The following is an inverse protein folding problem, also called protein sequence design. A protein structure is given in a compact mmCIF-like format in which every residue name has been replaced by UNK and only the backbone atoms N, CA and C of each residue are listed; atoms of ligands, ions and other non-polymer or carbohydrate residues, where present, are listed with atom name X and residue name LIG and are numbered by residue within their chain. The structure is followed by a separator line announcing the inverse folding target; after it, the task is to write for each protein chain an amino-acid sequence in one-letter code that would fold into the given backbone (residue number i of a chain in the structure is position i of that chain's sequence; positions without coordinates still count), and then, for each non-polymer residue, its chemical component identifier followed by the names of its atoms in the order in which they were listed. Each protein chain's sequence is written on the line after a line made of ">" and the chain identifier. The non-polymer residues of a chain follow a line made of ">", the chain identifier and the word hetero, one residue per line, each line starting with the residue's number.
data_IF_905244258466
#
_entry.id   IF_905244258466
#
_cell.length_a   1.000
_cell.length_b   1.000
_cell.length_c   1.000
_cell.angle_alpha   90.00
_cell.angle_beta   90.00
_cell.angle_gamma   90.00
#
_symmetry.space_group_name_H-M   'P 1'
#
loop_
_entity.id
_entity.type
_entity.pdbx_description
1 polymer ?
#
# COMPACT_ATOMS: atom_id res chain seq x y z
N UNK A 1 -8.07 11.40 -3.32
CA UNK A 1 -7.84 9.69 -3.28
C UNK A 1 -6.29 9.49 -2.61
N UNK A 2 -6.20 8.38 -2.22
CA UNK A 2 -4.50 7.71 -1.48
C UNK A 2 -5.02 6.22 -2.10
N UNK A 3 -3.94 5.75 -2.93
CA UNK A 3 -3.90 4.65 -3.32
C UNK A 3 -2.42 3.99 -2.36
N UNK A 4 -2.78 2.74 -1.01
CA UNK A 4 -2.08 2.52 -0.34
C UNK A 4 -1.40 0.49 -1.12
N UNK A 5 -0.17 0.30 -0.97
CA UNK A 5 -0.05 -1.33 -1.07
C UNK A 5 -0.42 -2.10 -0.19
N UNK A 6 -0.73 -3.15 -0.04
CA UNK A 6 -1.43 -3.57 1.11
C UNK A 6 -0.63 -5.47 0.55
N UNK A 7 0.07 -5.87 0.38
CA UNK A 7 0.97 -6.82 -0.35
C UNK A 7 1.00 -7.50 -1.27
N UNK A 8 0.95 -8.62 -1.80
CA UNK A 8 0.71 -9.50 -2.87
C UNK A 8 0.04 -10.52 -2.97
N UNK A 9 -0.64 -10.68 -4.18
CA UNK A 9 -1.56 -11.85 -4.54
C UNK A 9 -1.20 -12.94 -4.35
N UNK A 10 -2.08 -14.22 -4.53
CA UNK A 10 -1.29 -15.73 -4.70
C UNK A 10 -0.64 -15.48 -5.66
N UNK A 11 -0.48 -14.91 -6.53
CA UNK A 11 0.72 -14.83 -8.08
C UNK A 11 1.95 -14.11 -7.45
N UNK A 12 2.15 -13.53 -6.52
CA UNK A 12 3.70 -12.57 -5.87
C UNK A 12 3.24 -11.17 -6.74
N UNK A 13 2.25 -10.74 -7.41
CA UNK A 13 2.08 -9.26 -8.06
C UNK A 13 1.58 -8.87 -7.16
N UNK A 14 2.13 -6.83 -6.81
CA UNK A 14 1.26 -6.17 -5.88
C UNK A 14 0.55 -6.02 -5.96
N UNK A 15 -0.70 -6.24 -4.95
CA UNK A 15 -2.19 -5.58 -4.44
C UNK A 15 -1.78 -4.68 -3.75
N UNK A 16 -3.22 -3.47 -4.18
CA UNK A 16 -3.34 -1.93 -3.75
C UNK A 16 -4.85 -1.67 -2.63
N UNK A 17 -5.05 -1.14 -2.03
CA UNK A 17 -6.56 -0.40 -1.87
C UNK A 17 -6.38 1.31 -1.82
N UNK A 18 -7.30 1.56 -2.27
CA UNK A 18 -7.65 2.65 -2.89
C UNK A 18 -8.86 3.40 -2.06
N UNK A 19 -8.23 4.29 -1.02
CA UNK A 19 -9.52 5.20 0.03
C UNK A 19 -9.82 6.37 -1.00
N UNK A 20 -11.13 6.68 -0.57
CA UNK A 20 -11.87 8.21 -1.56
C UNK A 20 -12.42 8.68 -0.41
N UNK A 21 -11.93 9.93 0.08
CA UNK A 21 -12.36 10.83 0.99
C UNK A 21 -12.92 11.72 0.46
N UNK A 22 -13.99 12.42 1.33
CA UNK A 22 -15.05 13.57 0.57
C UNK A 22 -14.01 14.67 0.39
N UNK A 23 -14.52 15.82 -0.21
CA UNK A 23 -14.18 17.02 -0.30
C UNK A 23 -13.46 17.45 0.89
N UNK A 24 -12.13 18.08 0.58
CA UNK A 24 -11.31 18.88 1.67
C UNK A 24 -11.18 18.23 2.95
N UNK A 25 -10.91 16.69 2.87
CA UNK A 25 -10.79 15.65 3.95
C UNK A 25 -9.63 14.76 4.34
N UNK A 26 -8.93 15.72 3.10
CA UNK A 26 -7.43 14.69 2.86
C UNK A 26 -6.72 14.78 4.09
N UNK A 27 -6.52 15.33 5.19
CA UNK A 27 -6.14 15.44 6.29
C UNK A 27 -6.49 14.01 7.39
N UNK A 28 -7.92 13.67 7.09
CA UNK A 28 -8.46 12.48 7.82
C UNK A 28 -7.70 11.29 6.87
N UNK A 29 -8.35 11.17 5.42
CA UNK A 29 -7.79 10.54 4.60
C UNK A 29 -6.37 9.65 4.90
N UNK A 30 -5.74 10.80 5.12
CA UNK A 30 -4.07 10.28 5.23
C UNK A 30 -3.85 9.44 6.52
N UNK A 31 -4.49 10.22 7.65
CA UNK A 31 -4.59 9.15 8.90
C UNK A 31 -5.34 8.58 9.08
N UNK A 32 -6.13 7.78 8.20
CA UNK A 32 -6.74 6.32 8.17
C UNK A 32 -5.32 5.96 7.01
N UNK A 33 -4.56 6.08 5.98
CA UNK A 33 -3.54 5.50 5.24
C UNK A 33 -2.73 5.30 6.13
N UNK A 34 -2.14 5.99 6.71
CA UNK A 34 -0.79 6.15 7.85
C UNK A 34 -1.56 4.33 9.00
N UNK A 35 -2.85 4.40 9.28
CA UNK A 35 -2.66 3.64 10.24
C UNK A 35 -3.07 2.12 9.53
N UNK A 36 -3.56 2.19 8.38
CA UNK A 36 -3.64 0.90 7.55
C UNK A 36 -1.80 0.54 7.76
N UNK A 37 -1.19 1.08 7.03
CA UNK A 37 0.22 1.17 6.71
C UNK A 37 1.15 0.75 8.27
N UNK A 38 0.70 1.36 9.11
CA UNK A 38 1.23 0.57 10.56
C UNK A 38 1.09 -0.57 10.51
N UNK A 39 -0.68 -0.93 10.49
CA UNK A 39 -1.06 -2.43 10.88
C UNK A 39 -0.63 -3.54 10.10
N UNK A 40 -0.71 -2.97 8.61
CA UNK A 40 0.46 -4.17 7.52
C UNK A 40 1.91 -4.18 7.55
N UNK A 41 2.27 -3.56 7.66
CA UNK A 41 3.95 -2.88 7.60
C UNK A 41 4.09 -3.36 6.21
N UNK A 42 3.78 -3.18 4.98
CA UNK A 42 4.04 -3.27 3.94
C UNK A 42 5.33 -2.87 3.28
N UNK A 43 5.83 -2.20 4.28
CA UNK A 43 7.85 -1.85 3.96
C UNK A 43 8.54 -3.22 4.45
N UNK A 44 7.86 -4.24 4.76
CA UNK A 44 8.99 -5.43 5.50
C UNK A 44 9.12 -6.47 4.37
N UNK A 45 8.25 -6.21 3.24
CA UNK A 45 8.11 -6.92 2.31
C UNK A 45 8.78 -6.51 0.84
N UNK A 46 9.72 -7.28 -0.19
CA UNK A 46 10.45 -6.02 -0.79
C UNK A 46 10.18 -7.01 -1.89
N UNK A 47 9.67 -6.45 -3.20
CA UNK A 47 9.41 -6.95 -4.72
C UNK A 47 10.87 -8.54 -4.84
N UNK A 48 10.25 -9.43 -5.19
CA UNK A 48 11.78 -10.26 -6.07
C UNK A 48 12.07 -9.61 -7.52
N UNK A 49 12.75 -8.79 -7.66
CA UNK A 49 12.95 -8.11 -9.12
C UNK A 49 13.74 -9.67 -9.53
N UNK A 50 13.31 -9.82 -11.05
CA UNK A 50 14.24 -11.07 -11.76
C UNK A 50 15.44 -10.37 -12.33
N UNK A 51 15.29 -9.75 -12.28
CA UNK A 51 16.52 -8.81 -13.03
C UNK A 51 18.30 -8.88 -12.07
N UNK A 52 18.22 -8.72 -11.01
CA UNK A 52 19.47 -9.32 -10.35
C UNK A 52 20.16 -9.95 -10.15
N UNK A 53 19.79 -11.54 -10.65
CA UNK A 53 20.47 -12.86 -11.15
C UNK A 53 21.93 -11.86 -12.27
N UNK A 54 22.77 -12.12 -11.79
CA UNK A 54 24.30 -12.10 -12.06
C UNK A 54 24.73 -13.17 -11.36
#
# INVERSE_FOLDING_TARGET
>A
AVNLPIGFDTNGLPASVQFIGAPFTEAKLLRIARTVERELNFWSVEPRLSVLTK
#
